data_IF_216605434428
#
_entry.id   IF_216605434428
#
_cell.length_a   1.000
_cell.length_b   1.000
_cell.length_c   1.000
_cell.angle_alpha   90.00
_cell.angle_beta   90.00
_cell.angle_gamma   90.00
#
_symmetry.space_group_name_H-M   'P 1'
#
loop_
_entity.id
_entity.type
_entity.pdbx_description
1 polymer ?
#
# COMPACT_ATOMS: atom_id res chain seq x y z
N UNK A 1 -31.19 -2.32 3.91
CA UNK A 1 -31.08 -0.98 4.45
C UNK A 1 -29.65 -0.11 4.38
N UNK A 2 -29.16 0.62 4.51
CA UNK A 2 -27.61 1.09 4.03
C UNK A 2 -26.58 1.40 5.30
N UNK A 3 -25.92 1.24 5.45
CA UNK A 3 -24.65 1.72 6.64
C UNK A 3 -23.83 2.01 5.93
N UNK A 4 -22.89 3.01 6.68
CA UNK A 4 -21.62 3.77 6.12
C UNK A 4 -20.58 3.00 7.14
N UNK A 5 -19.03 2.44 6.57
CA UNK A 5 -18.24 2.03 6.34
C UNK A 5 -17.37 3.06 7.44
N UNK A 6 -16.87 2.93 8.59
CA UNK A 6 -16.37 3.87 9.21
C UNK A 6 -14.80 2.41 9.78
N UNK A 7 -13.76 3.68 10.08
CA UNK A 7 -12.44 3.05 10.25
C UNK A 7 -12.68 2.03 11.33
N UNK A 8 -13.86 3.07 12.73
CA UNK A 8 -14.00 1.84 13.95
C UNK A 8 -14.84 0.84 13.86
N UNK A 9 -15.74 0.79 12.83
CA UNK A 9 -16.53 -0.31 12.16
C UNK A 9 -15.37 -1.08 11.49
N UNK A 10 -14.80 -0.85 10.92
CA UNK A 10 -13.52 -1.35 10.22
C UNK A 10 -12.69 -2.46 11.00
N UNK A 11 -12.08 -1.66 12.09
CA UNK A 11 -11.15 -2.30 13.25
C UNK A 11 -11.90 -3.31 14.00
N UNK A 12 -13.52 -3.57 14.07
CA UNK A 12 -14.08 -4.56 14.51
C UNK A 12 -14.82 -5.58 14.11
N UNK A 13 -14.69 -5.13 12.91
CA UNK A 13 -14.89 -6.47 11.89
C UNK A 13 -13.77 -6.81 11.47
N UNK A 14 -12.26 -6.36 11.38
CA UNK A 14 -10.84 -7.37 11.09
C UNK A 14 -11.17 -7.81 12.67
N UNK A 15 -11.00 -7.49 13.72
CA UNK A 15 -11.35 -8.25 15.20
C UNK A 15 -12.17 -9.35 15.07
N UNK A 16 -13.69 -9.71 14.67
CA UNK A 16 -14.74 -10.66 14.42
C UNK A 16 -14.19 -11.26 13.30
N UNK A 17 -13.79 -10.86 12.40
CA UNK A 17 -13.18 -12.15 11.42
C UNK A 17 -12.07 -13.06 11.97
N UNK A 18 -11.02 -12.31 12.82
CA UNK A 18 -10.25 -13.21 13.35
C UNK A 18 -11.00 -14.11 14.35
N UNK A 19 -12.19 -13.99 15.09
CA UNK A 19 -12.49 -14.73 16.17
C UNK A 19 -13.79 -15.56 15.59
N UNK A 20 -13.06 -17.15 15.40
CA UNK A 20 -13.98 -17.94 14.68
C UNK A 20 -14.44 -18.60 15.35
N UNK A 21 -14.60 -18.28 17.01
CA UNK A 21 -15.69 -18.98 17.77
C UNK A 21 -16.91 -18.22 17.92
N UNK A 22 -17.30 -17.00 17.33
CA UNK A 22 -18.73 -16.68 16.85
C UNK A 22 -18.84 -15.96 15.73
N UNK A 23 -19.77 -16.46 15.44
CA UNK A 23 -20.51 -15.44 14.07
C UNK A 23 -20.83 -14.10 14.37
N UNK A 24 -20.36 -13.33 13.46
CA UNK A 24 -20.39 -11.61 13.41
C UNK A 24 -21.47 -11.49 12.28
N UNK A 25 -21.98 -10.47 12.43
CA UNK A 25 -22.96 -9.56 11.08
C UNK A 25 -22.72 -8.53 11.69
N UNK A 26 -23.02 -7.32 10.59
CA UNK A 26 -23.34 -5.84 10.64
C UNK A 26 -25.38 -5.43 10.58
N UNK A 27 -25.38 -5.03 11.54
CA UNK A 27 -26.70 -4.41 11.71
C UNK A 27 -26.50 -3.24 11.31
N UNK A 28 -27.34 -3.08 9.56
CA UNK A 28 -27.75 -2.05 9.07
C UNK A 28 -28.07 -0.81 9.35
N UNK A 29 -29.04 -1.29 10.26
CA UNK A 29 -30.04 0.28 10.77
C UNK A 29 -29.16 1.27 11.64
N UNK A 30 -28.03 0.74 12.51
CA UNK A 30 -26.95 1.21 13.09
C UNK A 30 -25.97 1.18 12.78
N UNK A 31 -25.52 1.02 11.71
CA UNK A 31 -24.05 0.83 11.45
C UNK A 31 -23.19 -0.25 12.71
N UNK A 32 -23.59 -1.43 13.22
CA UNK A 32 -22.86 -1.75 14.06
C UNK A 32 -22.58 -3.27 14.14
N UNK A 33 -21.50 -3.81 14.65
CA UNK A 33 -21.31 -5.45 14.35
C UNK A 33 -22.18 -5.74 16.00
N UNK A 34 -22.64 -6.68 15.43
CA UNK A 34 -23.61 -7.72 16.43
C UNK A 34 -22.93 -9.21 16.03
N UNK A 35 -23.49 -10.06 17.15
CA UNK A 35 -23.44 -11.44 17.16
C UNK A 35 -24.63 -12.21 16.61
N UNK A 36 -24.38 -13.11 15.73
CA UNK A 36 -25.29 -13.41 14.85
C UNK A 36 -25.67 -14.50 15.64
N UNK A 37 -26.91 -14.70 16.05
CA UNK A 37 -27.21 -16.21 16.68
C UNK A 37 -28.04 -17.62 15.57
N UNK A 38 -27.01 -17.99 16.03
CA UNK A 38 -27.16 -19.63 15.25
C UNK A 38 -28.65 -20.32 15.32
N UNK A 39 -29.31 -19.63 15.80
CA UNK A 39 -30.69 -20.41 16.13
C UNK A 39 -32.00 -19.72 15.25
N UNK A 40 -31.39 -19.08 14.19
CA UNK A 40 -32.30 -18.83 13.00
C UNK A 40 -33.43 -17.77 13.19
N UNK A 41 -33.04 -16.98 14.16
CA UNK A 41 -34.29 -16.24 14.96
C UNK A 41 -33.57 -14.54 14.34
N UNK A 42 -33.45 -14.59 13.23
CA UNK A 42 -32.35 -13.02 12.67
C UNK A 42 -33.81 -12.19 12.14
N UNK A 43 -34.56 -11.37 13.17
CA UNK A 43 -35.64 -10.39 12.74
C UNK A 43 -35.10 -9.99 11.30
N UNK A 44 -35.53 -9.67 10.06
CA UNK A 44 -36.02 -8.92 8.85
C UNK A 44 -34.14 -9.74 8.29
N UNK A 45 -34.13 -10.65 7.72
CA UNK A 45 -32.80 -10.84 7.47
C UNK A 45 -32.35 -9.70 6.32
N UNK A 46 -32.92 -8.30 5.51
CA UNK A 46 -32.75 -7.33 5.17
C UNK A 46 -31.75 -6.58 5.61
N UNK A 47 -31.67 -6.98 6.71
CA UNK A 47 -30.93 -5.58 7.85
C UNK A 47 -29.89 -6.26 8.29
N UNK A 48 -29.48 -7.31 8.36
CA UNK A 48 -27.90 -7.96 8.59
C UNK A 48 -27.17 -8.23 7.38
N UNK A 49 -26.09 -7.84 7.31
CA UNK A 49 -25.19 -8.75 6.17
C UNK A 49 -23.93 -9.33 7.17
N UNK A 50 -23.93 -10.90 6.54
CA UNK A 50 -22.82 -11.13 6.94
C UNK A 50 -21.34 -10.87 6.37
N UNK A 51 -20.01 -10.85 7.65
CA UNK A 51 -18.47 -10.08 7.11
C UNK A 51 -18.45 -11.25 5.72
N UNK A 52 -17.38 -10.69 5.71
CA UNK A 52 -16.65 -11.62 4.38
C UNK A 52 -15.88 -12.73 5.11
N UNK A 53 -15.83 -13.89 4.51
CA UNK A 53 -15.58 -15.11 4.89
C UNK A 53 -13.62 -14.76 4.81
N UNK A 54 -13.67 -15.62 6.33
CA UNK A 54 -12.29 -15.43 6.61
C UNK A 54 -11.78 -16.66 7.26
N UNK A 55 -11.16 -17.61 7.07
CA UNK A 55 -10.86 -18.98 7.51
C UNK A 55 -9.37 -18.90 8.19
N UNK A 56 -8.88 -20.39 8.70
CA UNK A 56 -7.40 -20.64 9.10
C UNK A 56 -6.52 -20.75 7.61
N UNK A 57 -6.88 -21.05 6.46
CA UNK A 57 -6.15 -21.14 5.15
C UNK A 57 -5.88 -19.34 4.52
N UNK A 58 -7.01 -18.59 5.08
CA UNK A 58 -6.65 -16.88 4.46
C UNK A 58 -5.57 -16.54 5.64
N UNK A 59 -5.61 -16.65 7.16
CA UNK A 59 -4.84 -16.39 7.81
C UNK A 59 -3.22 -17.38 8.21
N UNK A 60 -3.57 -18.26 6.86
CA UNK A 60 -1.87 -19.14 7.02
C UNK A 60 -1.67 -18.47 5.61
N UNK A 61 -2.13 -18.16 4.49
CA UNK A 61 -1.34 -18.15 3.35
C UNK A 61 -0.97 -16.20 3.18
N UNK A 62 -1.79 -15.24 3.94
CA UNK A 62 -1.41 -14.05 4.48
C UNK A 62 -0.16 -14.12 4.85
N UNK A 63 0.38 -14.89 6.34
CA UNK A 63 1.62 -14.57 6.32
C UNK A 63 2.67 -15.84 5.74
N UNK A 64 2.58 -16.51 5.08
CA UNK A 64 3.26 -17.08 4.22
C UNK A 64 3.86 -15.73 3.12
N UNK A 65 2.57 -15.44 2.39
CA UNK A 65 3.09 -14.33 1.75
C UNK A 65 4.09 -12.86 2.02
N UNK A 66 3.77 -12.38 3.39
CA UNK A 66 4.37 -11.66 4.56
C UNK A 66 5.95 -12.11 4.54
N UNK A 67 5.97 -13.23 5.21
CA UNK A 67 7.12 -13.90 5.45
C UNK A 67 8.29 -14.01 4.17
N UNK A 68 7.60 -14.82 2.41
CA UNK A 68 8.19 -14.42 1.32
C UNK A 68 8.78 -13.49 1.13
N UNK A 69 8.13 -12.00 1.78
CA UNK A 69 8.39 -10.67 1.46
C UNK A 69 9.78 -10.52 2.29
N UNK A 70 10.18 -10.84 3.17
CA UNK A 70 11.07 -10.44 3.86
C UNK A 70 12.20 -10.71 3.74
N UNK A 71 13.14 -9.69 3.96
CA UNK A 71 14.46 -9.53 3.35
C UNK A 71 15.28 -10.32 4.64
N UNK A 72 14.80 -10.14 5.75
CA UNK A 72 16.32 -10.19 7.20
C UNK A 72 16.19 -11.86 6.88
N UNK A 73 17.22 -12.39 6.31
CA UNK A 73 17.45 -13.89 6.11
C UNK A 73 16.87 -15.09 7.90
N UNK A 74 17.54 -14.71 8.44
CA UNK A 74 17.20 -14.93 10.27
C UNK A 74 15.78 -15.23 10.58
N UNK A 75 15.75 -14.27 10.56
CA UNK A 75 13.70 -13.74 10.89
C UNK A 75 12.70 -15.12 9.75
N UNK A 76 12.96 -14.42 8.34
CA UNK A 76 12.65 -15.24 7.70
C UNK A 76 12.26 -17.02 7.77
N UNK A 77 13.58 -17.61 7.81
CA UNK A 77 13.83 -18.56 8.73
C UNK A 77 12.99 -19.23 9.76
N UNK A 78 12.80 -18.57 10.32
CA UNK A 78 12.84 -18.61 11.64
C UNK A 78 11.34 -18.99 11.45
N UNK A 79 10.29 -18.14 10.56
CA UNK A 79 8.62 -17.57 10.68
C UNK A 79 8.45 -18.60 9.63
N UNK A 80 8.83 -19.35 8.55
CA UNK A 80 8.62 -20.17 8.09
C UNK A 80 8.88 -21.39 8.68
N UNK A 81 10.08 -21.45 9.03
CA UNK A 81 10.18 -22.85 9.86
C UNK A 81 8.63 -23.17 11.25
N UNK A 82 8.36 -21.77 11.72
CA UNK A 82 7.24 -22.01 12.51
C UNK A 82 6.15 -22.05 11.89
N UNK A 83 5.52 -21.57 11.03
CA UNK A 83 4.42 -22.05 9.86
C UNK A 83 4.41 -23.12 9.09
N UNK A 84 5.40 -24.10 9.18
CA UNK A 84 5.64 -25.12 8.58
C UNK A 84 5.93 -26.64 9.58
N UNK A 85 5.71 -26.04 11.10
CA UNK A 85 5.67 -26.70 12.58
C UNK A 85 4.33 -27.61 13.05
N UNK A 86 3.49 -27.46 11.76
CA UNK A 86 2.64 -28.72 11.85
C UNK A 86 1.24 -28.61 13.18
N UNK A 87 1.40 -27.98 13.91
CA UNK A 87 0.43 -27.69 15.21
C UNK A 87 1.17 -26.65 15.85
N UNK A 88 -0.32 -26.07 15.80
CA UNK A 88 -0.01 -24.64 16.92
C UNK A 88 0.81 -23.45 15.82
N UNK A 89 0.80 -23.38 14.74
CA UNK A 89 1.49 -22.52 13.49
C UNK A 89 1.41 -21.37 13.60
N UNK A 90 0.04 -20.53 14.61
CA UNK A 90 -0.05 -19.01 14.49
C UNK A 90 0.22 -18.74 15.85
N UNK A 91 0.34 -19.48 16.76
CA UNK A 91 0.67 -19.42 18.16
C UNK A 91 2.30 -19.24 18.25
N UNK A 92 3.12 -20.20 17.28
CA UNK A 92 4.61 -20.28 16.95
C UNK A 92 5.07 -18.97 16.01
N UNK A 93 4.22 -18.56 15.54
CA UNK A 93 4.83 -17.79 14.95
C UNK A 93 4.03 -16.28 15.18
N UNK A 94 3.48 -16.11 16.13
CA UNK A 94 3.76 -14.68 17.21
C UNK A 94 4.61 -15.08 18.28
N UNK A 95 4.99 -16.29 18.71
CA UNK A 95 6.45 -16.71 19.48
C UNK A 95 7.14 -16.20 19.24
N UNK A 96 7.76 -16.35 17.72
CA UNK A 96 9.17 -15.62 16.56
C UNK A 96 8.85 -14.66 16.37
N UNK A 97 7.76 -13.78 16.15
CA UNK A 97 7.94 -12.05 16.16
C UNK A 97 8.27 -11.20 17.43
N UNK A 98 8.19 -11.94 18.65
CA UNK A 98 8.25 -11.03 19.96
C UNK A 98 9.81 -10.92 19.86
N UNK A 99 10.19 -11.87 19.53
CA UNK A 99 12.23 -11.76 18.89
C UNK A 99 12.40 -10.62 18.11
N UNK A 100 11.57 -10.14 17.01
CA UNK A 100 11.86 -9.40 16.27
C UNK A 100 10.65 -8.03 15.95
N UNK A 101 10.64 -7.17 17.13
CA UNK A 101 9.88 -6.04 17.32
C UNK A 101 9.50 -5.09 16.32
N UNK A 102 10.72 -4.92 15.01
CA UNK A 102 10.21 -4.12 13.76
C UNK A 102 9.88 -4.93 12.97
N UNK A 103 9.74 -6.30 12.57
CA UNK A 103 9.08 -7.60 11.99
C UNK A 103 7.49 -7.25 12.54
N UNK A 104 7.33 -7.33 13.84
CA UNK A 104 6.08 -7.56 14.44
C UNK A 104 5.49 -6.75 14.24
N UNK A 105 6.12 -5.08 14.27
CA UNK A 105 5.28 -4.31 13.99
C UNK A 105 4.44 -3.68 12.13
N UNK A 106 5.95 -4.05 11.45
CA UNK A 106 5.35 -4.69 10.25
C UNK A 106 4.32 -5.84 9.54
N UNK A 107 3.96 -7.07 10.69
CA UNK A 107 2.98 -7.38 10.20
C UNK A 107 1.97 -7.16 10.86
N UNK A 108 1.50 -6.66 11.83
CA UNK A 108 0.54 -5.70 12.21
C UNK A 108 -0.07 -4.60 10.87
N UNK A 109 0.75 -3.60 10.87
CA UNK A 109 0.70 -2.96 9.41
C UNK A 109 -0.10 -3.71 8.11
N UNK A 110 0.60 -4.63 7.08
CA UNK A 110 0.49 -5.72 6.65
C UNK A 110 -1.02 -6.31 6.58
N UNK A 111 -0.83 -7.26 7.76
CA UNK A 111 -2.22 -7.84 8.35
C UNK A 111 -3.66 -6.91 8.19
N UNK A 112 -3.15 -5.66 8.88
CA UNK A 112 -4.19 -4.62 8.91
C UNK A 112 -4.72 -4.23 7.53
N UNK A 113 -3.85 -3.80 6.64
CA UNK A 113 -3.76 -3.70 5.04
C UNK A 113 -4.69 -4.54 4.68
N UNK A 114 -4.13 -5.39 4.82
CA UNK A 114 -5.01 -6.54 3.62
C UNK A 114 -6.26 -7.13 4.16
N UNK A 115 -6.61 -6.78 5.54
CA UNK A 115 -7.73 -7.51 6.03
C UNK A 115 -8.52 -6.05 5.46
N UNK A 116 -8.52 -4.98 5.83
CA UNK A 116 -8.69 -3.49 5.36
C UNK A 116 -9.78 -3.15 4.02
N UNK A 117 -8.70 -3.91 2.83
CA UNK A 117 -8.72 -4.19 1.73
C UNK A 117 -9.79 -5.10 1.16
N UNK A 118 -10.03 -6.15 1.88
CA UNK A 118 -10.70 -7.16 1.91
C UNK A 118 -12.24 -7.04 2.55
N UNK A 119 -12.27 -6.26 3.48
CA UNK A 119 -13.52 -5.42 3.86
C UNK A 119 -13.86 -4.26 2.98
N UNK A 120 -13.16 -3.64 2.06
CA UNK A 120 -13.16 -2.73 1.29
C UNK A 120 -14.01 -3.26 0.39
N UNK A 121 -13.56 -4.40 -0.43
CA UNK A 121 -14.27 -5.03 -1.70
C UNK A 121 -15.81 -5.70 -1.15
N UNK A 122 -15.73 -6.05 0.19
CA UNK A 122 -16.83 -6.80 0.07
C UNK A 122 -18.25 -5.48 0.74
N UNK A 123 -17.48 -4.63 0.99
CA UNK A 123 -18.32 -3.31 1.41
C UNK A 123 -18.58 -2.87 0.02
N UNK A 124 -17.97 -2.53 -0.94
CA UNK A 124 -18.29 -2.33 -2.66
C UNK A 124 -19.12 -3.10 -3.16
N UNK A 125 -19.30 -4.48 -2.60
CA UNK A 125 -20.02 -5.35 -3.36
C UNK A 125 -21.70 -5.15 -2.73
N UNK A 126 -21.73 -4.39 -1.40
CA UNK A 126 -23.03 -4.16 -0.89
C UNK A 126 -23.25 -3.39 -1.22
N UNK A 127 -22.59 -2.30 -2.08
CA UNK A 127 -22.96 -0.90 -2.61
C UNK A 127 -23.53 -1.25 -3.95
N UNK A 128 -23.07 -1.56 -4.71
CA UNK A 128 -23.34 -2.61 -5.75
C UNK A 128 -25.06 -2.75 -5.85
N UNK A 129 -25.09 -3.76 -4.89
CA UNK A 129 -26.59 -4.08 -4.56
C UNK A 129 -27.74 -3.15 -4.20
N UNK A 130 -27.21 -2.11 -3.44
CA UNK A 130 -27.23 -0.67 -2.84
C UNK A 130 -28.00 -0.13 -4.09
N UNK A 131 -27.35 -0.12 -5.37
CA UNK A 131 -27.66 0.67 -6.32
C UNK A 131 -26.85 1.99 -5.90
N UNK A 132 -25.94 2.40 -5.37
CA UNK A 132 -24.46 2.98 -5.03
C UNK A 132 -23.33 3.10 -5.83
N UNK A 133 -22.76 3.87 -6.65
CA UNK A 133 -21.31 3.81 -6.66
C UNK A 133 -20.53 3.41 -6.31
N UNK A 134 -19.79 2.53 -6.48
CA UNK A 134 -18.43 2.30 -5.55
C UNK A 134 -18.12 2.83 -5.05
N UNK A 135 -17.33 3.15 -3.80
CA UNK A 135 -16.07 4.02 -3.07
C UNK A 135 -15.11 3.47 -3.84
N UNK A 136 -14.22 4.39 -4.74
CA UNK A 136 -12.95 4.37 -4.69
C UNK A 136 -12.38 3.30 -3.58
N UNK A 137 -11.50 2.27 -3.77
CA UNK A 137 -11.15 1.49 -2.51
C UNK A 137 -10.09 2.09 -1.80
N UNK A 138 -10.14 2.45 -0.88
CA UNK A 138 -9.76 3.10 0.12
C UNK A 138 -9.51 2.38 1.88
N UNK A 139 -8.49 1.94 1.89
CA UNK A 139 -7.78 1.81 2.86
C UNK A 139 -7.53 3.02 3.36
N UNK A 140 -7.89 4.11 3.76
CA UNK A 140 -7.45 4.94 5.09
C UNK A 140 -6.30 4.76 5.93
N UNK A 141 -5.21 4.23 5.16
CA UNK A 141 -3.87 4.01 6.10
C UNK A 141 -4.20 5.07 6.98
N UNK A 142 -4.14 4.47 8.60
CA UNK A 142 -3.97 5.43 9.16
C UNK A 142 -2.47 6.35 9.37
N UNK A 143 -2.62 7.32 8.64
CA UNK A 143 -1.21 8.38 8.34
C UNK A 143 -0.09 8.66 9.59
N UNK A 144 -0.86 8.32 10.79
CA UNK A 144 -0.23 7.90 11.68
C UNK A 144 1.07 6.94 11.75
N UNK A 145 0.19 5.57 11.35
CA UNK A 145 1.26 4.41 11.58
C UNK A 145 2.77 4.86 10.30
N UNK A 146 2.30 5.34 9.17
CA UNK A 146 3.28 4.95 8.38
C UNK A 146 4.52 6.39 9.24
N UNK A 147 3.99 6.98 9.70
CA UNK A 147 4.85 8.73 10.44
C UNK A 147 5.77 8.00 11.45
N UNK A 148 4.90 7.01 12.28
CA UNK A 148 5.81 6.02 13.40
C UNK A 148 6.74 5.52 13.23
N UNK A 149 6.36 4.63 12.08
CA UNK A 149 7.95 3.56 11.91
C UNK A 149 8.57 4.51 10.36
N UNK A 150 8.15 5.32 9.76
CA UNK A 150 8.93 5.95 8.87
C UNK A 150 9.49 7.44 8.79
N UNK A 151 10.35 7.78 8.58
CA UNK A 151 10.77 9.63 8.20
C UNK A 151 10.86 9.84 6.89
N UNK A 152 10.20 10.75 6.86
CA UNK A 152 9.90 11.34 5.08
C UNK A 152 10.73 12.97 5.38
N UNK A 153 11.70 13.02 4.38
CA UNK A 153 12.64 14.31 4.05
C UNK A 153 12.60 14.51 2.79
N UNK A 154 12.73 15.65 2.40
CA UNK A 154 13.01 16.27 0.79
C UNK A 154 13.80 16.18 0.64
N UNK A 155 13.86 15.53 -1.27
CA UNK A 155 14.77 15.15 -1.66
C UNK A 155 16.22 16.34 -2.06
N UNK A 156 17.16 15.95 -1.45
CA UNK A 156 18.40 16.55 -1.96
C UNK A 156 19.29 15.58 -3.09
N UNK A 157 19.42 16.28 -4.13
CA UNK A 157 19.63 15.51 -5.33
C UNK A 157 21.46 15.41 -4.96
N UNK A 158 22.16 16.21 -4.39
CA UNK A 158 23.43 16.20 -3.85
C UNK A 158 23.87 14.86 -2.94
N UNK A 159 22.88 14.68 -2.45
CA UNK A 159 22.93 13.36 -1.16
C UNK A 159 21.85 12.19 -1.11
N UNK A 160 21.27 11.97 -2.39
CA UNK A 160 19.90 11.33 -1.97
C UNK A 160 20.04 10.87 -3.80
N UNK A 161 20.53 11.17 -4.83
CA UNK A 161 20.68 10.88 -6.20
C UNK A 161 21.28 9.25 -6.43
N UNK A 162 22.52 9.16 -5.66
CA UNK A 162 23.03 7.87 -5.60
C UNK A 162 22.34 6.78 -4.84
N UNK A 163 21.85 7.04 -3.92
CA UNK A 163 20.94 5.80 -3.25
C UNK A 163 19.82 5.54 -3.63
N UNK A 164 19.12 6.36 -4.55
CA UNK A 164 18.07 6.16 -5.31
C UNK A 164 18.56 4.93 -6.41
N UNK A 165 19.53 5.94 -7.28
CA UNK A 165 19.84 4.90 -8.36
C UNK A 165 20.47 3.31 -8.19
N UNK A 166 21.16 3.37 -6.85
CA UNK A 166 21.45 1.69 -6.02
C UNK A 166 20.36 0.94 -5.99
N UNK A 167 19.31 1.54 -5.10
CA UNK A 167 17.96 0.80 -4.99
C UNK A 167 17.68 0.35 -6.02
N UNK A 168 17.09 1.09 -7.24
CA UNK A 168 16.01 0.78 -8.09
C UNK A 168 17.15 -0.22 -8.99
N UNK A 169 18.53 -0.26 -9.42
CA UNK A 169 19.48 -0.89 -9.96
C UNK A 169 18.98 -2.70 -9.21
N UNK A 170 19.17 -2.31 -7.59
CA UNK A 170 19.26 -4.05 -7.55
C UNK A 170 17.99 -4.34 -7.63
N UNK A 171 17.15 -3.53 -7.26
CA UNK A 171 15.46 -4.16 -7.20
C UNK A 171 15.15 -4.92 -9.21
N UNK A 172 15.42 -3.88 -10.01
CA UNK A 172 15.46 -4.16 -11.45
C UNK A 172 16.73 -5.43 -11.88
N UNK A 173 17.68 -5.70 -11.41
CA UNK A 173 18.50 -7.34 -11.15
C UNK A 173 17.75 -8.34 -10.67
N UNK A 174 16.93 -8.41 -9.40
CA UNK A 174 16.20 -9.36 -9.11
C UNK A 174 14.91 -9.57 -9.50
N UNK A 175 14.39 -9.26 -10.69
CA UNK A 175 12.84 -8.90 -11.35
C UNK A 175 12.92 -10.46 -12.17
N UNK A 176 13.21 -11.78 -12.20
CA UNK A 176 13.01 -12.70 -12.98
C UNK A 176 12.00 -13.13 -14.29
N UNK A 177 11.38 -12.02 -13.94
CA UNK A 177 10.00 -12.24 -15.42
C UNK A 177 10.71 -11.85 -16.81
N UNK A 178 12.03 -11.18 -17.12
CA UNK A 178 12.53 -10.93 -18.29
C UNK A 178 13.94 -11.24 -18.05
N UNK A 179 14.36 -11.26 -19.23
CA UNK A 179 15.77 -11.74 -19.16
C UNK A 179 16.61 -10.25 -18.80
N UNK A 180 17.71 -10.74 -17.74
CA UNK A 180 18.58 -9.77 -17.34
C UNK A 180 19.15 -8.53 -18.22
N UNK A 181 19.60 -8.84 -19.53
CA UNK A 181 20.24 -7.78 -20.46
C UNK A 181 18.82 -6.97 -20.89
N UNK A 182 17.45 -7.40 -20.78
CA UNK A 182 16.35 -6.56 -21.07
C UNK A 182 15.93 -5.62 -19.87
N UNK A 183 16.09 -6.10 -18.63
CA UNK A 183 16.05 -5.22 -17.86
C UNK A 183 17.04 -4.46 -17.20
N UNK A 184 17.88 -4.45 -17.46
CA UNK A 184 19.39 -3.56 -17.74
C UNK A 184 19.43 -2.45 -18.86
N UNK A 185 18.48 -2.71 -19.99
CA UNK A 185 18.76 -2.15 -21.18
C UNK A 185 16.95 -0.94 -20.55
N UNK A 186 16.27 -1.14 -20.07
CA UNK A 186 14.88 -0.37 -19.49
C UNK A 186 15.36 0.36 -18.70
N UNK A 187 16.33 -0.01 -17.42
CA UNK A 187 17.16 0.40 -16.22
C UNK A 187 17.62 1.41 -16.85
N UNK A 188 18.89 1.10 -18.09
CA UNK A 188 19.50 1.98 -18.03
C UNK A 188 18.86 3.36 -18.94
N UNK A 189 18.07 3.33 -20.17
CA UNK A 189 16.91 4.06 -20.43
C UNK A 189 16.34 5.04 -19.25
N UNK A 190 15.76 4.39 -17.90
CA UNK A 190 15.11 5.20 -17.11
C UNK A 190 16.24 6.08 -16.03
N UNK A 191 17.46 5.47 -15.97
CA UNK A 191 18.58 6.13 -15.47
C UNK A 191 19.08 7.05 -16.20
N UNK A 192 19.05 7.27 -17.45
CA UNK A 192 19.31 8.14 -18.31
C UNK A 192 18.66 9.37 -18.14
N UNK A 193 17.52 9.20 -18.26
CA UNK A 193 16.39 10.06 -17.89
C UNK A 193 16.11 10.34 -16.67
N UNK A 194 16.61 9.96 -15.73
CA UNK A 194 16.61 10.63 -14.25
C UNK A 194 17.63 11.41 -14.13
N UNK A 195 18.83 11.09 -14.68
CA UNK A 195 19.98 11.67 -14.39
C UNK A 195 19.86 12.84 -15.35
N UNK A 196 19.47 12.96 -16.46
CA UNK A 196 19.04 14.40 -17.18
C UNK A 196 18.08 15.24 -16.79
N UNK A 197 17.11 14.78 -16.77
CA UNK A 197 16.08 15.22 -15.07
C UNK A 197 16.40 16.17 -14.15
N UNK A 198 17.60 15.39 -12.96
CA UNK A 198 17.90 15.91 -12.19
C UNK A 198 19.03 17.53 -12.62
N UNK A 199 19.70 17.34 -13.45
CA UNK A 199 20.23 18.70 -13.79
C UNK A 199 18.98 19.77 -14.17
N UNK A 200 18.08 19.41 -14.17
CA UNK A 200 16.82 20.77 -14.73
C UNK A 200 16.06 20.93 -13.42
N UNK A 201 16.86 20.60 -11.90
CA UNK A 201 16.09 20.82 -10.93
C UNK A 201 15.00 20.04 -10.29
N UNK A 202 15.32 18.78 -9.90
CA UNK A 202 14.31 17.78 -9.45
C UNK A 202 13.93 18.00 -8.30
N UNK A 203 12.84 17.85 -7.51
CA UNK A 203 12.10 17.85 -6.10
C UNK A 203 11.28 16.59 -6.14
N UNK A 204 11.16 16.65 -5.01
CA UNK A 204 10.55 15.50 -4.00
C UNK A 204 10.69 15.04 -3.07
N UNK A 205 10.49 13.46 -2.61
CA UNK A 205 10.43 12.88 -1.45
C UNK A 205 11.52 11.67 -1.15
N UNK A 206 11.91 11.41 0.08
CA UNK A 206 13.04 10.42 0.27
C UNK A 206 12.40 9.70 1.58
N UNK A 207 11.80 8.42 1.85
CA UNK A 207 11.36 7.52 2.47
C UNK A 207 12.97 6.85 3.50
N UNK A 208 12.55 6.94 4.63
CA UNK A 208 13.61 5.93 5.47
C UNK A 208 12.96 5.40 6.62
N UNK A 209 13.44 4.28 6.87
CA UNK A 209 13.17 3.42 8.02
C UNK A 209 13.72 4.17 8.85
N UNK A 210 13.25 3.92 10.63
CA UNK A 210 13.68 4.18 11.66
C UNK A 210 15.62 4.18 11.92
N UNK A 211 15.23 2.85 11.29
CA UNK A 211 17.09 2.44 11.11
C UNK A 211 17.88 3.11 10.10
N UNK A 212 17.26 4.12 9.60
CA UNK A 212 18.18 4.97 8.25
C UNK A 212 18.35 4.05 6.53
N UNK A 213 17.31 3.14 6.76
CA UNK A 213 17.71 2.31 5.74
C UNK A 213 16.78 3.03 4.66
N UNK A 214 16.79 3.22 3.60
CA UNK A 214 16.19 3.53 2.36
C UNK A 214 14.80 2.91 2.11
N UNK A 215 13.47 3.34 2.06
CA UNK A 215 12.03 2.51 2.29
C UNK A 215 11.31 3.07 1.22
N UNK A 216 12.04 4.41 0.50
CA UNK A 216 11.36 4.84 -0.83
C UNK A 216 11.50 5.80 -1.11
N UNK A 217 10.86 6.62 -2.61
CA UNK A 217 11.08 7.74 -3.06
C UNK A 217 10.13 8.08 -4.06
N UNK A 218 10.11 9.42 -4.48
CA UNK A 218 9.10 9.93 -5.42
C UNK A 218 9.85 11.48 -5.32
N UNK A 219 10.16 11.59 -6.97
CA UNK A 219 10.69 12.42 -7.43
C UNK A 219 10.11 13.06 -8.33
N UNK A 220 9.74 14.53 -8.78
CA UNK A 220 9.16 15.42 -10.49
C UNK A 220 10.31 16.40 -10.83
N UNK A 221 10.29 16.59 -11.77
CA UNK A 221 10.88 17.67 -12.73
C UNK A 221 9.53 18.62 -13.53
N UNK A 222 9.91 19.49 -13.86
CA UNK A 222 9.61 20.23 -14.86
C UNK A 222 9.67 19.90 -16.27
N UNK A 223 8.74 19.02 -16.92
CA UNK A 223 8.70 18.54 -18.37
C UNK A 223 9.29 19.22 -19.44
N UNK A 224 9.57 20.40 -19.27
CA UNK A 224 9.52 21.77 -20.53
C UNK A 224 10.33 22.56 -19.88
N UNK A 225 11.41 23.33 -20.62
CA UNK A 225 12.22 24.71 -20.29
C UNK A 225 11.01 25.79 -20.46
N UNK A 226 10.41 26.34 -19.32
CA UNK A 226 9.77 27.89 -19.94
C UNK A 226 7.88 27.31 -19.23
N UNK A 227 8.00 26.08 -19.52
CA UNK A 227 6.87 25.62 -18.63
C UNK A 227 6.67 25.03 -17.24
N UNK A 228 7.05 26.05 -16.40
CA UNK A 228 7.04 25.64 -15.11
C UNK A 228 5.88 25.12 -14.22
N UNK A 229 4.51 25.29 -15.22
CA UNK A 229 3.31 24.90 -14.44
C UNK A 229 2.96 23.10 -14.37
N UNK A 230 4.10 22.44 -15.69
CA UNK A 230 3.54 21.04 -15.40
C UNK A 230 4.72 20.17 -15.30
N UNK A 231 4.59 19.45 -14.45
CA UNK A 231 6.04 18.92 -13.63
C UNK A 231 5.36 17.42 -14.04
N UNK A 232 6.64 16.50 -14.31
CA UNK A 232 6.53 14.75 -14.76
C UNK A 232 7.33 14.38 -13.34
N UNK A 233 6.88 13.04 -13.00
CA UNK A 233 7.47 12.22 -11.93
C UNK A 233 7.84 11.61 -12.40
N UNK A 234 9.37 11.41 -11.97
CA UNK A 234 10.46 11.01 -12.40
C UNK A 234 10.97 9.25 -12.02
N UNK A 235 10.79 9.47 -11.07
CA UNK A 235 10.90 8.44 -9.88
C UNK A 235 9.63 8.11 -8.78
N UNK A 236 9.11 6.88 -8.96
CA UNK A 236 8.24 6.39 -7.49
C UNK A 236 8.50 5.22 -7.68
N UNK A 237 9.60 5.19 -6.12
CA UNK A 237 9.69 3.14 -6.09
C UNK A 237 9.55 2.84 -4.48
N UNK A 238 9.29 2.06 -4.23
CA UNK A 238 9.14 1.22 -2.68
C UNK A 238 9.71 0.21 -2.94
N UNK A 239 10.78 -0.11 -2.26
CA UNK A 239 11.39 -1.36 -2.44
C UNK A 239 10.34 -2.40 -1.61
N UNK A 240 10.69 -3.73 -2.59
CA UNK A 240 9.92 -5.31 -2.35
C UNK A 240 9.37 -5.25 -0.85
N UNK A 241 10.43 -5.41 0.25
CA UNK A 241 10.23 -5.21 1.25
C UNK A 241 9.65 -4.08 2.30
N UNK A 242 9.42 -3.16 1.86
CA UNK A 242 8.83 -2.16 2.25
C UNK A 242 7.07 -1.95 1.59
N UNK A 243 6.84 -2.57 0.41
CA UNK A 243 5.69 -2.39 -0.18
C UNK A 243 4.05 -3.06 0.58
N UNK A 244 3.16 -2.51 -0.03
CA UNK A 244 1.79 -2.49 1.01
C UNK A 244 2.01 -2.46 2.94
N UNK A 245 3.21 -1.15 3.44
CA UNK A 245 3.23 -0.60 4.14
C UNK A 245 2.73 0.80 4.01
N UNK A 246 2.45 1.45 2.92
CA UNK A 246 1.25 2.47 2.65
C UNK A 246 2.15 3.40 2.20
N UNK A 247 3.81 3.69 2.06
CA UNK A 247 4.81 4.48 2.11
C UNK A 247 4.50 5.01 0.59
N UNK A 248 4.31 4.61 -0.43
CA UNK A 248 3.91 5.07 -2.08
C UNK A 248 2.67 6.10 -1.76
N UNK A 249 1.69 5.47 -0.67
CA UNK A 249 0.41 6.49 -0.49
C UNK A 249 1.14 7.73 -0.23
N UNK A 250 1.64 7.99 0.80
CA UNK A 250 1.77 8.84 1.65
C UNK A 250 3.39 9.44 0.71
N UNK A 251 4.27 9.02 -0.16
CA UNK A 251 4.62 9.92 -1.01
C UNK A 251 4.28 10.22 -1.99
N UNK A 252 3.07 9.70 -2.65
CA UNK A 252 2.34 10.69 -3.80
C UNK A 252 1.31 11.80 -3.21
N UNK A 253 0.78 11.26 -2.21
CA UNK A 253 -0.09 12.71 -1.21
C UNK A 253 0.85 13.96 -0.70
N UNK A 254 2.09 13.59 -0.27
CA UNK A 254 3.13 14.82 -0.18
C UNK A 254 3.45 15.31 -1.40
N UNK A 255 3.95 14.21 -2.17
CA UNK A 255 4.19 14.94 -3.86
C UNK A 255 3.28 15.79 -4.07
N UNK A 256 2.17 15.62 -4.15
CA UNK A 256 1.09 16.46 -4.98
C UNK A 256 0.38 17.69 -3.82
N UNK A 257 0.51 17.58 -2.59
CA UNK A 257 0.35 18.79 -1.66
C UNK A 257 1.20 19.60 -2.20
N UNK A 258 3.16 19.26 -1.80
CA UNK A 258 4.07 20.28 -2.26
C UNK A 258 4.26 20.99 -3.53
N UNK A 259 4.25 20.24 -4.41
CA UNK A 259 3.32 20.54 -5.99
C UNK A 259 2.61 21.23 -5.85
N UNK A 260 1.62 20.87 -5.24
CA UNK A 260 0.60 22.36 -5.22
C UNK A 260 0.67 23.96 -4.22
N UNK A 261 1.43 23.55 -3.60
CA UNK A 261 1.91 24.75 -3.25
C UNK A 261 2.95 25.46 -3.36
N UNK A 262 3.35 24.56 -4.52
CA UNK A 262 4.33 25.87 -5.30
C UNK A 262 3.99 26.15 -6.31
N UNK A 263 2.48 26.14 -6.59
CA UNK A 263 1.82 26.75 -7.68
C UNK A 263 1.63 26.01 -9.18
N UNK A 264 2.08 24.87 -9.39
CA UNK A 264 2.13 23.73 -10.45
C UNK A 264 0.78 23.69 -10.47
N UNK A 265 0.26 23.59 -11.60
CA UNK A 265 -0.94 23.44 -12.29
C UNK A 265 -1.48 21.87 -12.56
N UNK A 266 -0.35 21.40 -13.50
CA UNK A 266 -0.77 19.79 -13.95
C UNK A 266 0.67 18.93 -13.10
N UNK A 267 0.48 17.53 -12.81
CA UNK A 267 1.49 16.56 -12.16
C UNK A 267 1.25 15.50 -13.40
N UNK A 268 1.98 14.95 -14.84
CA UNK A 268 2.45 13.65 -15.16
C UNK A 268 2.66 12.48 -14.35
N UNK A 269 2.42 11.77 -14.69
CA UNK A 269 3.23 10.56 -13.92
C UNK A 269 3.53 9.19 -14.96
N UNK A 270 4.68 8.98 -16.37
CA UNK A 270 4.59 7.87 -17.15
C UNK A 270 4.39 6.77 -17.32
N UNK A 271 3.61 6.36 -17.67
CA UNK A 271 3.33 4.70 -17.63
C UNK A 271 4.69 3.75 -17.56
N UNK A 272 5.71 3.73 -17.65
CA UNK A 272 6.98 3.51 -17.10
C UNK A 272 7.36 3.33 -15.68
N UNK A 273 6.82 4.79 -15.04
CA UNK A 273 6.88 4.69 -13.43
C UNK A 273 5.64 4.08 -12.88
N UNK A 274 4.50 4.15 -13.15
CA UNK A 274 3.36 3.81 -12.85
C UNK A 274 3.40 2.41 -12.67
N UNK A 275 3.34 1.27 -12.38
CA UNK A 275 3.29 0.38 -12.33
C UNK A 275 1.20 -0.23 -12.25
N UNK A 276 1.09 -1.36 -12.78
CA UNK A 276 -0.87 -1.21 -12.71
C UNK A 276 -1.47 -1.07 -11.26
N UNK A 277 -0.77 -1.64 -10.60
CA UNK A 277 -0.89 -2.23 -8.59
C UNK A 277 -1.28 -0.13 -8.24
N UNK A 278 -0.17 0.79 -8.84
CA UNK A 278 -0.33 1.69 -8.19
C UNK A 278 -1.82 2.88 -9.07
N UNK A 279 -2.51 1.60 -9.89
CA UNK A 279 -3.73 2.47 -10.51
C UNK A 279 -5.06 2.99 -9.70
N UNK A 280 -5.49 2.03 -8.76
CA UNK A 280 -6.48 2.46 -7.63
C UNK A 280 -5.92 3.80 -6.99
N UNK A 281 -4.71 3.84 -6.61
CA UNK A 281 -4.35 4.98 -5.34
C UNK A 281 -4.44 6.44 -6.58
N UNK A 282 -3.80 6.35 -8.03
CA UNK A 282 -3.66 7.14 -8.70
C UNK A 282 -5.11 7.97 -9.09
N UNK A 283 -6.14 6.87 -9.06
CA UNK A 283 -7.51 7.46 -9.43
C UNK A 283 -7.97 8.21 -8.06
N UNK A 284 -7.39 8.03 -7.35
CA UNK A 284 -8.17 7.95 -5.64
C UNK A 284 -7.68 9.70 -5.82
N UNK A 285 -6.27 10.20 -5.48
CA UNK A 285 -5.33 11.20 -5.38
C UNK A 285 -5.84 11.98 -6.94
N UNK A 286 -6.82 11.83 -7.92
CA UNK A 286 -7.57 12.61 -8.87
C UNK A 286 -6.72 12.50 -10.05
N UNK A 287 -5.91 11.85 -10.50
CA UNK A 287 -5.10 11.66 -11.81
C UNK A 287 -6.30 10.74 -12.56
N UNK A 288 -6.11 11.25 -13.98
CA UNK A 288 -6.72 10.74 -14.95
C UNK A 288 -5.64 10.07 -15.58
N UNK A 289 -5.89 8.30 -16.02
CA UNK A 289 -5.61 8.01 -16.85
C UNK A 289 -5.35 8.45 -18.38
N UNK A 290 -4.48 8.51 -18.95
CA UNK A 290 -4.17 8.98 -20.35
C UNK A 290 -3.51 7.48 -21.02
N UNK A 291 -3.50 7.57 -22.75
CA UNK A 291 -2.76 6.52 -23.63
C UNK A 291 -1.32 6.41 -22.99
N UNK A 292 -0.51 7.47 -22.27
CA UNK A 292 0.91 7.30 -22.18
C UNK A 292 1.52 7.79 -20.73
N UNK A 293 0.18 7.89 -19.88
CA UNK A 293 0.73 7.87 -18.36
C UNK A 293 -0.69 8.29 -17.56
N UNK A 294 -0.30 8.86 -16.71
CA UNK A 294 -1.84 9.87 -15.79
C UNK A 294 -1.47 11.21 -15.81
N UNK A 295 -2.59 12.03 -15.59
CA UNK A 295 -2.67 13.30 -15.10
C UNK A 295 -3.36 13.66 -14.39
N UNK A 296 -2.96 14.87 -13.64
CA UNK A 296 -3.91 15.32 -12.12
C UNK A 296 -3.67 16.76 -12.66
N UNK A 297 -4.86 17.50 -12.56
CA UNK A 297 -4.49 18.85 -12.62
C UNK A 297 -5.18 19.33 -11.07
N UNK A 298 -4.36 20.06 -10.40
CA UNK A 298 -4.34 20.67 -9.57
C UNK A 298 -5.14 21.82 -8.83
N UNK A 299 -5.51 22.96 -10.20
CA UNK A 299 -6.28 23.62 -10.08
C UNK A 299 -7.72 23.27 -9.55
#
# INVERSE_FOLDING_TARGET
MQFELTDSLTDEIISAMENQDVEYAVYAAEGQLVISDSDGNTPDDEMYYSLPEWGPSDGFDLREEFVNNLHQPLAREELQSALHSGRGVFKNFRNVLKNYPEIDKRWHIYKHNYMSARINEWYNSLREIWGLEKLDQFSELDDTLVHDDFSFKEYDSAADEKTILLNITADSCEDDTLPLEVNKAFYGLWRNQFEEMNANGQTGFICSSLTDEFAGCITSSPLVENQENLVAITSLFVPEQFRGLGIGTELIEMCVSSLKNCGKEWVFIPNSIAPDLLQPLLTRTGFRKMNSGYILSLK
#
